data_IF_611805652768
#
_entry.id   IF_611805652768
#
_cell.length_a   1.000
_cell.length_b   1.000
_cell.length_c   1.000
_cell.angle_alpha   90.00
_cell.angle_beta   90.00
_cell.angle_gamma   90.00
#
_symmetry.space_group_name_H-M   'P 1'
#
loop_
_entity.id
_entity.type
_entity.pdbx_description
1 polymer ?
#
# COMPACT_ATOMS: atom_id res chain seq x y z
N UNK A 1 16.86 11.90 -27.19
CA UNK A 1 16.56 12.08 -28.68
C UNK A 1 17.27 10.91 -29.74
N UNK A 2 17.64 9.83 -28.84
CA UNK A 2 18.26 8.36 -29.55
C UNK A 2 16.88 7.10 -29.21
N UNK A 3 16.28 6.84 -28.10
CA UNK A 3 15.86 5.88 -27.29
C UNK A 3 14.55 5.98 -27.77
N UNK A 4 13.87 7.42 -28.13
CA UNK A 4 12.56 7.18 -28.36
C UNK A 4 12.30 6.91 -29.90
N UNK A 5 13.24 7.02 -30.92
CA UNK A 5 13.18 6.17 -32.20
C UNK A 5 13.01 5.24 -32.36
N UNK A 6 13.50 4.10 -31.30
CA UNK A 6 13.72 2.84 -31.53
C UNK A 6 12.04 1.96 -30.80
N UNK A 7 11.55 2.79 -30.30
CA UNK A 7 10.05 2.24 -29.44
C UNK A 7 9.33 2.44 -30.86
N UNK A 8 8.91 3.55 -31.62
CA UNK A 8 8.17 3.75 -32.65
C UNK A 8 8.45 2.75 -33.96
N UNK A 9 9.59 2.23 -34.03
CA UNK A 9 9.95 1.44 -35.40
C UNK A 9 9.48 -0.18 -34.99
N UNK A 10 9.28 -0.24 -33.80
CA UNK A 10 8.73 -1.61 -33.09
C UNK A 10 7.13 -1.86 -33.24
N UNK A 11 6.66 -1.11 -33.66
CA UNK A 11 5.00 -0.63 -33.47
C UNK A 11 4.56 -1.00 -34.96
N UNK A 12 5.34 -0.61 -36.25
CA UNK A 12 5.20 -0.49 -37.57
C UNK A 12 5.35 -1.58 -38.39
N UNK A 13 6.18 -2.50 -37.91
CA UNK A 13 6.28 -4.03 -38.52
C UNK A 13 5.59 -5.09 -37.85
N UNK A 14 4.47 -5.09 -36.77
CA UNK A 14 3.18 -6.17 -36.66
C UNK A 14 1.66 -5.47 -37.23
N UNK A 15 1.87 -5.10 -38.25
CA UNK A 15 0.63 -4.42 -39.28
C UNK A 15 0.95 -5.14 -40.54
N UNK A 16 1.78 -5.90 -41.58
CA UNK A 16 2.19 -6.17 -42.66
C UNK A 16 2.41 -7.54 -43.22
N UNK A 17 1.84 -8.24 -41.96
CA UNK A 17 1.63 -10.55 -42.32
C UNK A 17 0.43 -10.85 -42.14
N UNK A 18 -0.81 -9.84 -43.10
CA UNK A 18 -2.14 -10.75 -43.40
C UNK A 18 -1.91 -10.31 -44.85
N UNK A 19 -1.79 -10.95 -45.96
CA UNK A 19 -2.46 -10.80 -47.28
C UNK A 19 -1.64 -11.83 -48.14
N UNK A 20 -2.60 -12.56 -48.58
CA UNK A 20 -1.65 -13.38 -49.69
C UNK A 20 -1.70 -15.22 -49.77
N UNK A 21 -2.69 -15.97 -50.21
CA UNK A 21 -2.90 -17.42 -50.44
C UNK A 21 -3.57 -17.62 -50.37
N UNK A 22 -3.99 -17.48 -51.91
CA UNK A 22 -5.03 -18.43 -52.93
C UNK A 22 -4.16 -18.53 -54.31
N UNK A 23 -4.19 -20.17 -54.47
CA UNK A 23 -4.14 -20.97 -55.80
C UNK A 23 -3.70 -22.17 -55.76
N UNK A 24 -4.12 -23.23 -55.93
CA UNK A 24 -3.67 -24.08 -56.83
C UNK A 24 -2.89 -25.13 -56.65
N UNK A 25 -2.94 -26.56 -56.68
CA UNK A 25 -2.56 -27.44 -58.05
C UNK A 25 -2.19 -28.83 -57.41
N UNK A 26 -2.82 -29.99 -56.89
CA UNK A 26 -2.73 -31.45 -57.35
C UNK A 26 -1.56 -31.86 -57.37
N UNK A 27 -1.44 -33.36 -56.35
CA UNK A 27 -1.17 -34.69 -56.58
C UNK A 27 0.34 -35.03 -55.82
N UNK A 28 -0.30 -35.83 -54.81
CA UNK A 28 0.53 -37.20 -54.41
C UNK A 28 0.54 -37.76 -53.13
N UNK A 29 -0.19 -38.54 -52.56
CA UNK A 29 0.21 -39.14 -51.40
C UNK A 29 1.39 -40.25 -51.23
N UNK A 30 1.73 -41.07 -50.37
CA UNK A 30 1.37 -41.04 -49.56
C UNK A 30 2.41 -41.25 -48.21
N UNK A 31 1.87 -40.87 -46.68
CA UNK A 31 2.50 -42.06 -45.54
C UNK A 31 2.50 -41.02 -44.65
N UNK A 32 1.69 -41.27 -43.44
CA UNK A 32 2.15 -41.80 -41.97
C UNK A 32 3.43 -40.70 -41.58
N UNK A 33 2.81 -39.56 -40.56
CA UNK A 33 3.48 -40.27 -38.95
C UNK A 33 2.32 -38.98 -38.28
N UNK A 34 1.38 -39.12 -37.19
CA UNK A 34 0.63 -38.71 -36.65
C UNK A 34 1.01 -37.46 -35.51
N UNK A 35 0.79 -36.45 -36.13
CA UNK A 35 0.72 -34.95 -34.82
C UNK A 35 -0.44 -35.05 -34.18
N UNK A 36 -0.38 -35.55 -32.95
CA UNK A 36 -1.10 -36.09 -32.14
C UNK A 36 -1.48 -34.48 -31.44
N UNK A 37 -2.84 -33.50 -31.98
CA UNK A 37 -3.21 -32.66 -31.93
C UNK A 37 -3.69 -32.93 -30.14
N UNK A 38 -2.94 -32.54 -29.28
CA UNK A 38 -3.40 -32.86 -27.69
C UNK A 38 -4.06 -31.57 -27.51
N UNK A 39 -4.88 -32.14 -27.89
CA UNK A 39 -6.94 -31.30 -26.97
C UNK A 39 -6.26 -31.81 -25.40
N UNK A 40 -5.90 -30.71 -24.69
CA UNK A 40 -5.93 -31.31 -23.38
C UNK A 40 -7.29 -31.06 -22.85
N UNK A 41 -7.88 -31.75 -22.51
CA UNK A 41 -9.31 -31.95 -21.98
C UNK A 41 -9.15 -31.27 -20.58
N UNK A 42 -9.86 -29.87 -20.92
CA UNK A 42 -10.00 -29.15 -19.57
C UNK A 42 -10.97 -29.88 -19.08
N UNK A 43 -10.54 -30.43 -17.44
CA UNK A 43 -11.78 -31.05 -17.44
C UNK A 43 -13.26 -30.01 -16.87
N UNK A 44 -14.26 -30.78 -16.86
CA UNK A 44 -15.40 -29.48 -16.03
C UNK A 44 -15.11 -28.52 -15.15
N UNK A 45 -15.08 -27.37 -15.22
CA UNK A 45 -14.80 -26.55 -14.08
C UNK A 45 -15.92 -26.38 -12.97
N UNK A 46 -15.70 -26.89 -11.73
CA UNK A 46 -16.78 -27.06 -11.02
C UNK A 46 -16.41 -25.83 -10.25
N UNK A 47 -18.12 -24.95 -9.59
CA UNK A 47 -18.15 -23.89 -8.93
C UNK A 47 -18.07 -24.48 -7.63
N UNK A 48 -17.02 -24.44 -6.72
CA UNK A 48 -17.26 -24.68 -5.37
C UNK A 48 -17.53 -23.71 -4.92
N UNK A 49 -16.98 -22.56 -4.43
CA UNK A 49 -17.84 -21.16 -4.01
C UNK A 49 -19.36 -21.43 -4.10
N UNK A 50 -19.73 -21.86 -4.95
CA UNK A 50 -21.19 -21.45 -5.38
C UNK A 50 -22.02 -22.62 -5.03
N UNK A 51 -21.09 -23.48 -4.57
CA UNK A 51 -21.98 -24.91 -3.91
C UNK A 51 -22.12 -24.83 -2.72
N UNK A 52 -21.24 -24.22 -1.77
CA UNK A 52 -21.05 -24.01 -0.33
C UNK A 52 -22.38 -23.23 -0.04
N UNK A 53 -23.21 -23.23 0.66
CA UNK A 53 -24.34 -22.17 1.21
C UNK A 53 -24.26 -22.00 2.72
N UNK A 54 -24.43 -20.47 2.75
CA UNK A 54 -24.16 -20.04 4.36
C UNK A 54 -25.16 -20.13 5.12
N UNK A 55 -25.57 -20.50 6.29
CA UNK A 55 -26.31 -21.35 7.07
C UNK A 55 -26.45 -20.37 8.15
N UNK A 56 -27.12 -19.36 8.07
CA UNK A 56 -27.32 -18.63 9.26
C UNK A 56 -27.69 -19.10 10.50
N UNK A 57 -28.05 -20.29 10.46
CA UNK A 57 -28.83 -21.29 12.02
C UNK A 57 -27.78 -22.08 12.56
N UNK A 58 -26.55 -22.09 11.79
CA UNK A 58 -25.32 -23.02 12.46
C UNK A 58 -24.99 -21.87 13.48
N UNK A 59 -24.39 -22.93 14.66
CA UNK A 59 -24.17 -22.75 15.82
C UNK A 59 -22.15 -21.54 15.84
N UNK A 60 -22.36 -21.96 14.39
CA UNK A 60 -20.77 -20.66 14.13
C UNK A 60 -21.28 -18.86 14.52
N UNK A 61 -19.89 -17.92 14.96
CA UNK A 61 -20.39 -17.11 15.35
C UNK A 61 -20.41 -16.38 13.79
N UNK A 62 -21.32 -15.21 13.26
CA UNK A 62 -21.70 -14.34 12.23
C UNK A 62 -21.89 -13.44 12.79
N UNK A 63 -21.64 -12.20 11.81
CA UNK A 63 -21.65 -11.24 11.88
C UNK A 63 -22.35 -10.17 10.61
N UNK A 64 -23.28 -9.54 9.82
CA UNK A 64 -23.72 -8.65 8.84
C UNK A 64 -22.68 -7.42 8.70
N UNK A 65 -21.74 -6.95 7.91
CA UNK A 65 -19.97 -5.93 7.96
C UNK A 65 -20.55 -5.11 6.86
N UNK A 66 -19.84 -3.88 6.95
CA UNK A 66 -19.19 -3.07 6.42
C UNK A 66 -17.89 -3.20 5.95
N UNK A 67 -17.04 -2.95 4.78
CA UNK A 67 -15.71 -2.89 4.90
C UNK A 67 -15.30 -1.28 5.18
N UNK A 68 -14.20 -1.53 6.26
CA UNK A 68 -13.46 -0.48 6.67
C UNK A 68 -12.47 -0.11 5.63
N UNK A 69 -11.32 -1.15 5.48
CA UNK A 69 -10.32 -1.03 4.82
C UNK A 69 -9.58 -2.27 4.52
N UNK A 70 -9.28 -2.33 3.43
CA UNK A 70 -8.68 -3.69 2.02
C UNK A 70 -7.19 -3.46 3.04
N UNK A 71 -6.47 -4.71 2.89
CA UNK A 71 -4.80 -4.83 3.33
C UNK A 71 -4.72 -5.67 2.60
N UNK A 72 -5.13 -6.46 1.74
CA UNK A 72 -4.26 -7.25 1.27
C UNK A 72 -5.33 -8.46 0.60
N UNK A 73 -5.06 -9.45 -0.21
CA UNK A 73 -6.16 -10.19 -0.57
C UNK A 73 -6.68 -10.89 0.72
N UNK A 74 -6.31 -11.55 1.28
CA UNK A 74 -6.53 -12.30 2.45
C UNK A 74 -7.02 -11.54 3.80
N UNK A 75 -6.62 -10.51 3.70
CA UNK A 75 -6.56 -9.69 4.98
C UNK A 75 -7.95 -8.69 4.62
N UNK A 76 -8.84 -8.12 5.17
CA UNK A 76 -9.97 -6.74 5.66
C UNK A 76 -10.33 -6.96 6.57
N UNK A 77 -10.16 -5.29 6.93
CA UNK A 77 -10.42 -4.99 8.11
C UNK A 77 -12.67 -4.07 8.38
N UNK A 78 -13.03 -4.74 9.07
CA UNK A 78 -15.01 -4.60 8.73
C UNK A 78 -15.24 -3.47 10.00
N UNK A 79 -16.39 -2.89 9.58
CA UNK A 79 -16.67 -2.10 10.80
C UNK A 79 -18.14 -3.52 11.65
N UNK A 80 -18.02 -3.45 12.76
CA UNK A 80 -18.73 -4.50 13.68
C UNK A 80 -19.30 -3.92 14.57
N UNK A 81 -20.24 -4.11 14.99
CA UNK A 81 -21.43 -3.14 16.57
C UNK A 81 -19.85 -3.90 17.40
N UNK A 82 -20.18 -2.66 18.67
CA UNK A 82 -19.35 -2.79 19.73
C UNK A 82 -19.54 -4.35 20.52
N UNK A 83 -20.69 -4.72 20.62
CA UNK A 83 -20.86 -6.30 21.11
C UNK A 83 -20.44 -7.15 20.59
N UNK A 84 -19.11 -6.92 19.28
CA UNK A 84 -18.82 -8.06 18.66
C UNK A 84 -17.56 -7.72 19.12
N UNK A 85 -16.74 -6.37 18.67
CA UNK A 85 -15.38 -5.74 19.04
C UNK A 85 -15.53 -4.49 19.67
N UNK A 86 -15.21 -4.23 20.69
CA UNK A 86 -15.29 -2.91 21.76
C UNK A 86 -15.17 -1.79 20.88
N UNK A 87 -13.60 -1.84 19.93
CA UNK A 87 -13.47 -0.74 19.15
C UNK A 87 -14.40 -0.68 17.81
N UNK A 88 -15.30 -1.37 17.66
CA UNK A 88 -16.00 -1.46 16.49
C UNK A 88 -15.73 -1.84 15.10
N UNK A 89 -14.53 -2.60 15.15
CA UNK A 89 -13.42 -3.16 14.32
C UNK A 89 -12.78 -4.51 14.22
N UNK A 90 -13.50 -5.47 13.58
CA UNK A 90 -12.99 -6.98 13.18
C UNK A 90 -12.16 -6.76 12.30
N UNK A 91 -10.42 -7.17 12.56
CA UNK A 91 -9.73 -7.58 11.60
C UNK A 91 -9.64 -8.51 11.17
N UNK A 92 -10.28 -8.76 9.92
CA UNK A 92 -10.11 -10.30 9.55
C UNK A 92 -8.49 -10.64 8.58
N UNK A 93 -8.76 -12.09 8.79
CA UNK A 93 -8.01 -12.92 8.50
C UNK A 93 -8.55 -13.64 7.91
N UNK A 94 -8.66 -14.40 6.48
CA UNK A 94 -9.44 -14.89 5.70
C UNK A 94 -8.74 -16.06 6.13
N UNK A 95 -10.05 -17.61 6.67
CA UNK A 95 -9.50 -18.70 6.76
C UNK A 95 -9.51 -19.68 5.53
N UNK A 96 -8.30 -20.85 5.75
CA UNK A 96 -8.23 -21.34 4.83
C UNK A 96 -7.33 -21.23 3.50
N UNK A 97 -6.93 -20.08 3.50
CA UNK A 97 -6.11 -19.20 2.36
C UNK A 97 -5.37 -18.55 2.30
N UNK A 98 -3.65 -18.27 2.52
CA UNK A 98 -2.69 -17.22 2.18
C UNK A 98 -2.87 -17.02 0.93
N UNK A 99 -2.98 -15.69 0.22
CA UNK A 99 -2.92 -15.07 -0.64
C UNK A 99 -1.23 -14.46 -0.80
N UNK A 100 -0.55 -14.26 -2.06
CA UNK A 100 1.05 -13.50 -2.30
C UNK A 100 0.27 -12.30 -1.84
N UNK A 101 1.52 -11.51 -0.51
CA UNK A 101 1.57 -10.78 -0.64
C UNK A 101 1.09 -9.81 -1.42
N UNK A 102 0.56 -8.37 -1.37
CA UNK A 102 0.34 -7.11 -2.10
C UNK A 102 0.81 -5.82 -1.60
N UNK A 103 1.42 -5.86 -0.20
CA UNK A 103 1.58 -4.66 0.98
C UNK A 103 2.92 -5.54 1.41
N UNK A 104 3.72 -4.37 1.62
CA UNK A 104 4.94 -4.62 1.89
C UNK A 104 5.82 -5.33 1.32
N UNK A 105 6.44 -6.43 0.80
CA UNK A 105 7.24 -7.48 0.40
C UNK A 105 5.90 -7.79 -0.98
N UNK A 106 5.89 -7.20 -2.33
CA UNK A 106 5.10 -7.39 -3.20
C UNK A 106 5.89 -8.71 -3.69
N UNK A 107 4.81 -10.02 -4.20
CA UNK A 107 4.76 -11.20 -4.57
C UNK A 107 4.13 -11.07 -6.10
N UNK A 108 4.37 -12.14 -6.33
CA UNK A 108 3.83 -12.38 -7.99
C UNK A 108 1.98 -12.91 -7.50
N UNK A 109 1.53 -12.24 -8.58
CA UNK A 109 0.18 -12.72 -8.09
C UNK A 109 -0.78 -11.79 -6.74
N UNK A 110 0.28 -11.24 -5.91
CA UNK A 110 -0.32 -10.85 -4.85
C UNK A 110 -1.25 -9.14 -4.92
N UNK A 111 -1.18 -8.44 -6.43
CA UNK A 111 -1.78 -7.22 -6.54
C UNK A 111 -3.17 -7.93 -7.30
N UNK A 112 -3.07 -9.09 -8.03
CA UNK A 112 -4.48 -9.78 -8.49
C UNK A 112 -5.48 -10.18 -7.74
N UNK A 113 -4.76 -11.00 -6.67
CA UNK A 113 -5.25 -11.23 -5.53
C UNK A 113 -6.08 -10.12 -4.41
N UNK A 114 -5.15 -9.68 -4.39
CA UNK A 114 -6.17 -8.03 -3.57
C UNK A 114 -7.01 -6.94 -4.09
N UNK A 115 -6.79 -7.12 -5.54
CA UNK A 115 -7.78 -6.66 -6.26
C UNK A 115 -8.94 -7.58 -6.67
N UNK A 116 -9.20 -9.14 -6.65
CA UNK A 116 -10.18 -9.29 -6.85
C UNK A 116 -11.34 -10.04 -5.65
N UNK A 117 -10.47 -9.93 -4.24
CA UNK A 117 -11.27 -9.70 -3.26
C UNK A 117 -11.54 -8.05 -3.28
N UNK A 118 -10.64 -6.95 -3.66
CA UNK A 118 -11.53 -5.97 -3.28
C UNK A 118 -13.04 -5.85 -4.52
N UNK A 119 -13.09 -6.51 -5.53
CA UNK A 119 -13.68 -5.90 -6.66
C UNK A 119 -14.67 -7.11 -6.06
N UNK A 120 -14.67 -8.22 -5.60
CA UNK A 120 -15.86 -8.95 -5.43
C UNK A 120 -16.76 -7.84 -3.87
N UNK A 121 -16.08 -7.86 -3.22
CA UNK A 121 -16.41 -6.89 -1.59
C UNK A 121 -17.25 -5.48 -2.09
N UNK A 122 -16.36 -4.84 -2.95
CA UNK A 122 -16.80 -3.66 -3.25
C UNK A 122 -18.53 -3.30 -4.06
N UNK A 123 -18.61 -4.33 -4.73
CA UNK A 123 -19.82 -4.66 -5.75
C UNK A 123 -20.93 -5.54 -4.64
N UNK A 124 -20.73 -5.69 -3.67
CA UNK A 124 -21.40 -6.38 -2.50
C UNK A 124 -22.51 -5.90 -1.72
N UNK A 125 -23.99 -5.96 -2.30
CA UNK A 125 -24.81 -5.37 -1.16
C UNK A 125 -25.16 -5.90 0.41
N UNK A 126 -24.42 -7.09 0.28
CA UNK A 126 -24.45 -7.32 1.57
C UNK A 126 -22.93 -8.18 2.29
N UNK A 127 -22.60 -8.33 3.21
CA UNK A 127 -21.29 -9.22 3.56
C UNK A 127 -21.74 -9.89 4.92
N UNK A 128 -21.50 -10.84 4.72
CA UNK A 128 -21.10 -11.49 6.36
C UNK A 128 -19.74 -12.25 6.42
N UNK A 129 -19.15 -12.27 7.58
CA UNK A 129 -18.30 -12.72 7.95
C UNK A 129 -19.11 -13.53 9.11
N UNK A 130 -17.87 -15.19 9.43
CA UNK A 130 -18.59 -15.54 9.89
C UNK A 130 -17.10 -16.68 10.22
N UNK A 131 -17.12 -17.03 12.15
CA UNK A 131 -15.65 -17.52 12.34
C UNK A 131 -15.86 -18.96 11.97
N UNK A 132 -14.92 -19.84 12.34
CA UNK A 132 -15.09 -21.46 12.26
C UNK A 132 -15.88 -22.01 13.54
N UNK A 133 -16.08 -21.23 14.58
CA UNK A 133 -16.17 -21.81 15.88
C UNK A 133 -17.86 -20.74 16.47
N UNK A 134 -18.01 -21.37 17.29
CA UNK A 134 -19.06 -19.82 18.43
C UNK A 134 -18.82 -18.99 18.86
N UNK A 135 -17.40 -18.98 18.62
CA UNK A 135 -16.74 -17.68 18.88
C UNK A 135 -15.68 -17.11 17.81
N UNK A 136 -15.45 -16.08 18.30
CA UNK A 136 -14.43 -15.47 17.15
C UNK A 136 -12.80 -15.85 17.37
N UNK A 137 -11.84 -16.36 16.70
CA UNK A 137 -10.86 -17.24 17.19
C UNK A 137 -9.99 -16.13 16.62
N UNK A 138 -8.87 -15.06 17.48
CA UNK A 138 -7.64 -14.54 17.33
C UNK A 138 -6.99 -15.56 16.00
N UNK A 139 -5.58 -15.43 15.38
CA UNK A 139 -4.71 -15.42 14.36
C UNK A 139 -3.67 -15.82 15.77
N UNK A 140 -2.31 -16.00 15.12
CA UNK A 140 -1.33 -16.19 15.85
C UNK A 140 -0.51 -14.94 16.29
N UNK A 141 -0.79 -13.81 15.62
CA UNK A 141 -0.62 -12.66 15.99
C UNK A 141 -1.15 -11.47 16.88
N UNK A 142 -2.84 -12.17 17.22
CA UNK A 142 -3.23 -11.94 18.00
C UNK A 142 -4.56 -10.94 18.08
N UNK A 143 -3.63 -10.16 16.83
CA UNK A 143 -4.39 -8.91 16.34
C UNK A 143 -5.86 -8.63 15.45
N UNK A 144 -5.84 -10.46 14.38
CA UNK A 144 -6.72 -10.10 13.62
C UNK A 144 -7.20 -11.50 13.92
N UNK A 145 -8.74 -11.70 13.23
CA UNK A 145 -9.63 -12.57 13.77
C UNK A 145 -10.18 -13.95 12.31
N UNK A 146 -9.84 -15.18 12.61
CA UNK A 146 -10.10 -15.73 11.56
C UNK A 146 -10.89 -15.91 11.48
N UNK A 147 -11.41 -15.84 9.84
CA UNK A 147 -13.10 -15.62 9.29
C UNK A 147 -13.24 -16.30 7.63
N UNK A 148 -14.68 -16.83 8.11
CA UNK A 148 -15.07 -17.00 6.12
C UNK A 148 -15.46 -15.43 5.84
N UNK A 149 -15.81 -14.88 4.76
CA UNK A 149 -15.98 -13.93 4.16
C UNK A 149 -17.23 -14.05 3.12
N UNK A 150 -18.59 -14.20 3.68
CA UNK A 150 -19.19 -14.16 2.40
C UNK A 150 -19.99 -13.07 1.88
N UNK A 151 -19.90 -12.72 0.39
CA UNK A 151 -20.40 -11.52 0.17
C UNK A 151 -21.56 -11.98 -1.07
N UNK A 152 -23.21 -10.93 -0.85
CA UNK A 152 -23.81 -10.90 -2.04
C UNK A 152 -23.73 -9.98 -2.84
N UNK A 153 -24.30 -9.97 -3.93
CA UNK A 153 -24.13 -8.64 -5.29
C UNK A 153 -25.68 -8.72 -5.38
N UNK A 154 -26.07 -7.55 -5.90
CA UNK A 154 -27.92 -7.24 -6.06
C UNK A 154 -28.18 -8.75 -7.38
N UNK A 155 -27.45 -8.74 -8.65
CA UNK A 155 -27.88 -10.11 -9.06
C UNK A 155 -27.98 -11.41 -8.75
N UNK A 156 -27.63 -11.22 -7.61
CA UNK A 156 -26.99 -13.04 -6.98
C UNK A 156 -28.63 -13.22 -5.78
N UNK A 157 -28.79 -14.79 -6.15
CA UNK A 157 -29.51 -14.89 -5.04
C UNK A 157 -28.96 -15.58 -3.89
N UNK A 158 -27.79 -16.37 -4.12
CA UNK A 158 -27.17 -16.88 -2.83
C UNK A 158 -26.07 -15.98 -2.27
N UNK A 159 -25.58 -15.95 -1.03
CA UNK A 159 -23.71 -15.77 -0.92
C UNK A 159 -22.90 -16.51 -1.33
N UNK A 160 -22.04 -16.25 -1.88
CA UNK A 160 -20.64 -16.47 -2.31
C UNK A 160 -19.61 -16.72 -0.88
N UNK A 161 -18.97 -17.92 -0.97
CA UNK A 161 -17.70 -17.74 0.31
C UNK A 161 -16.47 -17.29 -0.70
N UNK A 162 -15.91 -16.02 -0.56
CA UNK A 162 -14.62 -15.60 -1.09
C UNK A 162 -13.36 -16.23 -1.02
N UNK A 163 -13.39 -16.86 0.25
CA UNK A 163 -12.30 -17.69 0.51
C UNK A 163 -12.41 -18.89 -0.11
N UNK A 164 -12.86 -19.75 -0.55
CA UNK A 164 -13.42 -20.43 -1.38
C UNK A 164 -13.13 -20.21 -2.92
N UNK A 165 -13.87 -19.09 -2.88
CA UNK A 165 -13.09 -18.49 -4.80
C UNK A 165 -11.74 -18.11 -5.02
N UNK A 166 -11.08 -17.63 -3.76
CA UNK A 166 -9.93 -17.55 -4.31
C UNK A 166 -9.25 -18.46 -4.25
N UNK A 167 -9.54 -19.73 -3.93
CA UNK A 167 -8.78 -21.10 -3.50
C UNK A 167 -9.07 -21.90 -5.25
N UNK A 168 -10.48 -21.92 -5.66
CA UNK A 168 -11.64 -22.24 -6.71
C UNK A 168 -10.20 -21.09 -7.76
N UNK A 169 -9.85 -20.01 -8.03
CA UNK A 169 -9.53 -19.19 -8.67
C UNK A 169 -7.53 -19.50 -8.53
N UNK A 170 -7.42 -20.34 -8.04
CA UNK A 170 -5.34 -19.83 -7.91
C UNK A 170 -5.16 -18.93 -7.27
N UNK A 171 -5.82 -17.79 -6.64
CA UNK A 171 -5.09 -16.58 -6.33
C UNK A 171 -4.91 -16.95 -4.71
N UNK A 172 -5.02 -18.16 -4.23
CA UNK A 172 -4.56 -18.12 -2.72
C UNK A 172 -3.37 -19.76 -2.78
N UNK A 173 -2.46 -19.65 -2.08
CA UNK A 173 -2.20 -21.03 -1.31
C UNK A 173 -2.79 -21.60 0.06
N UNK A 174 -3.22 -22.75 0.12
CA UNK A 174 -3.51 -23.54 0.97
C UNK A 174 -2.91 -23.09 2.70
N UNK A 175 -3.92 -22.66 3.59
CA UNK A 175 -3.30 -22.40 4.61
C UNK A 175 -4.53 -23.59 5.78
N UNK A 176 -3.73 -24.44 6.13
CA UNK A 176 -5.21 -24.79 7.14
C UNK A 176 -6.00 -25.59 6.63
N UNK A 177 -6.39 -25.87 5.25
CA UNK A 177 -7.54 -26.15 4.52
C UNK A 177 -8.32 -27.08 4.42
N UNK A 178 -7.68 -27.98 5.12
CA UNK A 178 -8.73 -29.24 5.53
C UNK A 178 -8.98 -29.34 6.40
N UNK A 179 -8.13 -28.52 7.55
CA UNK A 179 -8.77 -28.53 9.17
C UNK A 179 -9.96 -27.15 9.65
N UNK A 180 -10.97 -27.28 8.89
CA UNK A 180 -12.45 -26.46 9.37
C UNK A 180 -13.17 -26.97 8.58
N UNK A 181 -14.67 -26.42 9.08
CA UNK A 181 -16.27 -26.39 8.46
C UNK A 181 -16.25 -26.51 7.13
N UNK A 182 -15.00 -26.11 6.15
CA UNK A 182 -15.27 -25.96 4.63
C UNK A 182 -14.41 -26.50 4.13
N UNK A 183 -13.10 -27.63 5.01
CA UNK A 183 -12.15 -28.68 4.92
C UNK A 183 -12.19 -28.80 3.20
N UNK A 184 -13.27 -29.87 3.09
CA UNK A 184 -13.49 -30.39 1.73
C UNK A 184 -13.53 -30.08 0.69
N UNK A 185 -14.18 -29.12 0.98
CA UNK A 185 -14.49 -28.52 -0.33
C UNK A 185 -13.16 -27.23 -0.93
N UNK A 186 -12.91 -26.67 -0.03
CA UNK A 186 -11.47 -26.17 0.02
C UNK A 186 -10.75 -27.03 -0.75
N UNK A 187 -10.08 -28.01 -0.09
CA UNK A 187 -9.57 -28.67 -0.88
C UNK A 187 -9.97 -29.29 -2.41
N UNK A 188 -11.11 -29.34 -3.07
CA UNK A 188 -11.49 -30.17 -4.01
C UNK A 188 -10.93 -28.87 -4.53
N UNK A 189 -11.36 -27.65 -4.12
CA UNK A 189 -11.13 -26.26 -5.09
C UNK A 189 -9.78 -26.16 -5.77
N UNK A 190 -8.51 -26.00 -4.40
CA UNK A 190 -7.39 -26.01 -4.60
C UNK A 190 -6.83 -27.12 -5.67
N UNK A 191 -7.28 -28.45 -5.55
CA UNK A 191 -7.15 -29.06 -6.51
C UNK A 191 -7.23 -29.21 -7.94
N UNK A 192 -8.10 -28.54 -8.06
CA UNK A 192 -9.00 -28.03 -9.55
C UNK A 192 -7.94 -26.60 -10.00
N UNK A 193 -7.83 -25.84 -9.28
CA UNK A 193 -6.97 -25.06 -9.60
C UNK A 193 -5.45 -25.78 -9.90
N UNK A 194 -5.01 -26.31 -9.39
CA UNK A 194 -3.81 -26.82 -9.32
C UNK A 194 -3.70 -27.92 -10.63
N UNK A 195 -4.78 -28.30 -10.78
CA UNK A 195 -5.15 -29.28 -11.99
C UNK A 195 -5.02 -28.67 -13.23
N UNK A 196 -5.98 -27.55 -13.21
CA UNK A 196 -5.94 -26.20 -14.29
C UNK A 196 -4.87 -25.18 -14.41
N UNK A 197 -3.97 -25.63 -13.61
CA UNK A 197 -2.71 -24.50 -13.53
C UNK A 197 -3.00 -22.43 -13.66
N UNK A 198 -4.00 -22.61 -12.79
CA UNK A 198 -4.39 -21.40 -12.59
C UNK A 198 -3.47 -20.40 -11.36
N UNK A 199 -3.20 -19.32 -12.06
CA UNK A 199 -2.27 -17.95 -11.50
C UNK A 199 -1.35 -18.60 -11.17
N UNK A 200 -1.41 -18.68 -9.19
CA UNK A 200 0.24 -19.17 -7.96
C UNK A 200 0.36 -20.44 -8.96
N UNK A 201 -0.46 -21.22 -9.13
CA UNK A 201 -0.01 -22.92 -10.12
C UNK A 201 0.36 -23.04 -11.57
N UNK A 202 0.03 -21.88 -12.19
CA UNK A 202 0.35 -21.88 -13.51
C UNK A 202 1.80 -21.91 -13.91
N UNK A 203 2.78 -21.64 -12.77
CA UNK A 203 4.15 -21.91 -13.50
C UNK A 203 4.87 -20.79 -14.45
N UNK A 204 3.76 -19.90 -14.95
CA UNK A 204 3.59 -18.79 -15.53
C UNK A 204 4.03 -17.56 -14.82
N UNK A 205 5.17 -16.13 -15.52
CA UNK A 205 5.12 -15.11 -15.04
C UNK A 205 4.26 -14.16 -15.03
N UNK A 206 3.67 -13.93 -13.76
CA UNK A 206 2.66 -12.91 -13.29
C UNK A 206 2.50 -11.27 -14.78
N UNK A 207 1.63 -11.52 -15.42
CA UNK A 207 1.92 -9.85 -16.33
C UNK A 207 1.61 -8.48 -15.24
N UNK A 208 1.30 -8.17 -14.18
CA UNK A 208 0.85 -7.35 -13.47
C UNK A 208 2.01 -7.21 -12.34
N UNK A 209 2.94 -8.42 -12.36
CA UNK A 209 4.24 -8.08 -11.19
C UNK A 209 5.61 -7.31 -12.01
N UNK A 210 6.02 -6.42 -11.60
CA UNK A 210 7.28 -5.65 -11.82
C UNK A 210 8.96 -6.83 -11.93
N UNK A 211 9.37 -7.00 -12.97
CA UNK A 211 10.04 -7.87 -13.03
C UNK A 211 11.49 -7.20 -13.34
N UNK A 212 11.41 -5.77 -13.92
CA UNK A 212 12.76 -4.84 -13.97
C UNK A 212 13.65 -4.56 -12.46
N UNK A 213 14.66 -3.88 -13.33
CA UNK A 213 15.72 -3.15 -12.56
C UNK A 213 15.13 -1.78 -11.62
N UNK A 214 15.54 -1.74 -10.39
CA UNK A 214 15.04 -0.42 -10.49
C UNK A 214 14.78 0.66 -10.89
N UNK A 215 14.30 1.41 -11.17
CA UNK A 215 14.33 2.65 -12.02
C UNK A 215 14.72 4.10 -11.58
N UNK A 216 16.01 4.64 -11.81
CA UNK A 216 16.15 5.64 -11.01
C UNK A 216 15.45 7.32 -11.21
N UNK A 217 15.31 7.86 -10.24
CA UNK A 217 14.52 9.16 -9.97
C UNK A 217 15.18 9.65 -9.37
N UNK A 218 14.99 11.06 -9.55
CA UNK A 218 14.97 12.35 -8.28
C UNK A 218 13.66 12.02 -7.75
N UNK A 219 13.38 12.82 -6.35
CA UNK A 219 12.36 12.83 -5.95
C UNK A 219 11.34 13.58 -6.50
N UNK A 220 11.44 14.75 -7.36
CA UNK A 220 11.06 15.09 -7.92
C UNK A 220 9.99 14.80 -8.91
N UNK A 221 10.80 13.78 -10.05
CA UNK A 221 10.15 12.50 -10.44
C UNK A 221 9.49 11.64 -9.79
N UNK A 222 9.93 11.40 -8.94
CA UNK A 222 9.14 10.13 -8.20
C UNK A 222 7.71 11.08 -7.63
N UNK A 223 7.76 12.26 -7.20
CA UNK A 223 6.54 12.91 -6.80
C UNK A 223 5.82 13.52 -7.29
N UNK A 224 6.22 13.69 -8.78
CA UNK A 224 5.43 14.65 -9.38
C UNK A 224 4.55 13.39 -10.56
N UNK A 225 5.21 12.03 -10.77
CA UNK A 225 4.46 11.00 -11.26
C UNK A 225 4.05 9.52 -10.44
N UNK A 226 4.24 9.65 -9.57
CA UNK A 226 4.03 8.34 -8.37
C UNK A 226 3.59 7.40 -8.52
N UNK A 227 2.04 7.58 -9.19
CA UNK A 227 0.85 6.71 -9.97
C UNK A 227 1.34 5.67 -10.89
N UNK A 228 2.55 6.38 -11.68
CA UNK A 228 2.61 5.94 -12.84
C UNK A 228 3.74 4.13 -12.35
N UNK A 229 4.50 4.54 -11.45
CA UNK A 229 5.79 3.87 -10.59
C UNK A 229 4.84 2.77 -9.50
N UNK A 230 3.90 2.56 -9.27
CA UNK A 230 3.30 2.01 -8.53
C UNK A 230 3.25 0.79 -8.68
N UNK A 231 4.01 -0.58 -8.04
CA UNK A 231 4.23 -1.85 -7.85
C UNK A 231 5.70 -2.18 -8.73
N UNK A 232 6.49 -0.94 -9.18
CA UNK A 232 7.74 -1.15 -9.85
C UNK A 232 8.63 -0.53 -8.64
N UNK A 233 9.85 -1.27 -8.66
CA UNK A 233 11.11 -0.80 -8.32
C UNK A 233 11.77 0.46 -8.69
N UNK A 234 11.89 0.99 -8.03
CA UNK A 234 12.53 2.82 -7.58
C UNK A 234 13.41 2.86 -6.86
N UNK A 235 14.71 3.96 -7.29
CA UNK A 235 15.70 3.97 -6.50
C UNK A 235 15.87 5.92 -6.54
N UNK A 236 16.40 6.21 -5.79
CA UNK A 236 16.89 7.45 -5.65
C UNK A 236 17.72 8.11 -4.29
N UNK A 237 17.98 9.29 -4.09
CA UNK A 237 18.59 9.71 -3.22
C UNK A 237 18.45 10.96 -2.53
N UNK A 238 18.30 10.76 -1.12
CA UNK A 238 17.77 11.70 0.28
C UNK A 238 18.24 11.68 1.30
N UNK A 239 18.16 12.61 1.88
CA UNK A 239 18.67 13.03 3.51
C UNK A 239 17.53 12.17 4.22
N UNK A 240 17.95 11.71 5.04
CA UNK A 240 16.72 11.35 5.95
C UNK A 240 16.41 12.19 7.00
N UNK A 241 15.19 12.89 7.19
CA UNK A 241 14.63 13.71 8.03
C UNK A 241 14.16 13.15 9.43
N UNK A 242 13.52 12.68 9.08
CA UNK A 242 12.77 11.46 10.32
C UNK A 242 12.89 10.02 10.50
N UNK A 243 12.97 9.60 11.54
CA UNK A 243 13.03 7.79 11.31
C UNK A 243 12.22 7.48 12.42
N UNK A 244 10.86 6.99 12.74
CA UNK A 244 10.05 6.92 14.03
C UNK A 244 8.71 5.81 12.75
N UNK A 245 8.62 4.83 13.93
CA UNK A 245 7.47 3.58 13.84
C UNK A 245 8.07 3.24 12.20
N UNK A 246 9.14 2.51 12.02
CA UNK A 246 9.30 1.27 11.21
C UNK A 246 9.27 2.31 9.82
N UNK A 247 9.17 3.79 9.82
CA UNK A 247 9.31 4.87 8.44
C UNK A 247 10.16 5.68 8.36
N UNK A 248 10.62 5.86 7.62
CA UNK A 248 11.88 7.15 7.34
C UNK A 248 11.39 7.75 6.39
N UNK A 249 11.51 9.24 6.72
CA UNK A 249 11.05 10.40 6.02
C UNK A 249 12.50 10.87 5.38
N UNK A 250 12.55 10.73 3.93
CA UNK A 250 13.85 11.41 3.16
C UNK A 250 13.37 12.14 2.28
N UNK A 251 14.47 13.14 2.13
CA UNK A 251 14.05 14.84 1.38
C UNK A 251 15.05 14.36 0.32
N UNK A 252 14.65 15.41 -0.59
CA UNK A 252 15.99 15.96 -1.07
C UNK A 252 15.64 17.26 -1.97
N UNK A 253 16.77 18.00 -2.06
CA UNK A 253 16.17 19.86 -2.94
C UNK A 253 16.54 19.62 -4.54
N UNK A 254 15.45 20.40 -4.90
CA UNK A 254 15.61 20.29 -6.39
C UNK A 254 15.83 22.15 -7.09
N UNK A 255 16.74 22.35 -7.47
CA UNK A 255 17.34 23.89 -7.62
C UNK A 255 16.32 24.55 -8.71
N UNK A 256 15.68 23.44 -9.61
CA UNK A 256 14.79 24.39 -10.51
C UNK A 256 13.78 25.05 -9.72
N UNK A 257 13.00 24.14 -9.04
CA UNK A 257 11.37 24.36 -8.37
C UNK A 257 12.14 25.25 -6.67
N UNK A 258 13.39 25.01 -6.15
CA UNK A 258 14.05 25.97 -5.22
C UNK A 258 12.62 25.27 -3.95
N UNK A 259 12.45 23.86 -4.21
CA UNK A 259 11.87 23.55 -3.04
C UNK A 259 12.63 22.08 -2.60
N UNK A 260 12.03 21.50 -1.42
CA UNK A 260 12.14 19.85 -1.06
C UNK A 260 11.16 19.17 -1.81
N UNK A 261 11.44 18.15 -2.40
CA UNK A 261 10.53 16.43 -2.21
C UNK A 261 11.10 15.62 -1.41
N UNK A 262 9.69 14.65 -0.59
CA UNK A 262 10.00 14.09 0.04
C UNK A 262 9.19 12.92 -0.16
N UNK A 263 9.60 11.35 0.45
CA UNK A 263 8.87 10.06 0.21
C UNK A 263 9.26 9.40 1.63
N UNK A 264 8.00 8.76 1.71
CA UNK A 264 8.02 7.86 2.72
C UNK A 264 8.46 6.52 2.48
N UNK A 265 9.37 6.16 3.48
CA UNK A 265 10.16 4.97 3.38
C UNK A 265 9.74 3.90 4.34
N UNK A 266 9.07 2.99 4.28
CA UNK A 266 8.48 1.64 4.83
C UNK A 266 9.02 0.59 4.75
N UNK A 267 10.01 0.73 6.09
CA UNK A 267 11.17 -0.77 5.89
C UNK A 267 10.33 -2.05 6.87
N UNK A 268 9.05 -1.23 7.60
CA UNK A 268 8.62 -2.21 8.98
C UNK A 268 9.62 -3.66 9.79
N UNK A 269 9.66 -4.33 9.39
CA UNK A 269 10.75 -5.86 10.20
C UNK A 269 11.82 -6.19 9.13
N UNK A 270 11.67 -5.14 8.36
CA UNK A 270 12.92 -6.51 7.05
C UNK A 270 14.23 -5.62 7.77
N UNK A 271 14.63 -4.56 8.05
CA UNK A 271 16.19 -4.03 8.38
C UNK A 271 16.11 -3.99 10.22
N UNK A 272 17.55 -4.79 10.13
CA UNK A 272 18.18 -4.46 11.34
C UNK A 272 19.85 -4.35 11.41
N UNK A 273 20.49 -4.43 12.45
CA UNK A 273 21.80 -3.60 12.71
C UNK A 273 21.96 -2.61 11.60
N UNK A 274 23.31 -3.02 10.87
CA UNK A 274 23.65 -1.90 9.69
C UNK A 274 22.60 -1.42 8.92
N UNK A 275 21.80 -2.25 8.62
CA UNK A 275 20.48 -1.51 7.51
C UNK A 275 19.28 -0.48 8.35
N UNK A 276 19.44 -0.24 9.35
CA UNK A 276 18.45 0.34 10.73
C UNK A 276 19.57 1.57 10.68
N UNK A 277 20.77 1.45 10.91
CA UNK A 277 22.03 2.53 10.55
C UNK A 277 22.17 3.23 9.71
N UNK A 278 21.99 2.90 8.46
CA UNK A 278 22.05 3.31 7.16
C UNK A 278 20.46 4.79 7.14
N UNK A 279 19.53 4.27 7.76
CA UNK A 279 18.37 5.16 7.94
C UNK A 279 18.18 5.73 9.16
N UNK A 280 19.62 6.24 9.79
CA UNK A 280 19.36 7.61 10.65
C UNK A 280 19.19 8.66 10.12
N UNK A 281 18.64 9.64 11.11
CA UNK A 281 18.62 11.07 10.43
C UNK A 281 19.86 11.69 10.76
N UNK A 282 19.91 12.49 9.45
CA UNK A 282 21.18 13.42 8.84
C UNK A 282 22.04 12.49 7.97
N UNK A 283 21.74 10.93 7.29
CA UNK A 283 22.36 10.57 6.85
C UNK A 283 21.69 10.59 5.23
N UNK A 284 22.23 10.89 3.95
CA UNK A 284 22.01 10.74 2.71
C UNK A 284 22.13 9.05 2.68
N UNK A 285 21.44 9.33 1.90
CA UNK A 285 21.04 7.93 1.31
C UNK A 285 20.35 7.33 -0.15
N UNK A 286 20.84 6.11 -0.73
CA UNK A 286 20.44 6.07 -1.74
C UNK A 286 19.40 4.64 -0.95
N UNK A 287 18.35 5.02 -1.79
CA UNK A 287 16.86 3.81 -1.35
C UNK A 287 16.39 3.25 -2.60
N UNK A 288 16.53 2.15 -2.47
CA UNK A 288 15.89 0.97 -3.50
C UNK A 288 14.99 -0.03 -2.88
N UNK A 289 13.17 0.67 -3.44
CA UNK A 289 12.33 0.27 -2.76
C UNK A 289 10.83 -0.19 -3.96
N UNK A 290 9.84 -0.71 -3.61
CA UNK A 290 8.90 -0.94 -4.06
C UNK A 290 7.95 0.58 -4.03
N UNK A 291 7.32 0.88 -4.87
CA UNK A 291 6.26 2.08 -4.77
C UNK A 291 4.78 1.50 -4.46
N UNK A 292 4.58 2.10 -3.47
CA UNK A 292 2.97 1.45 -3.02
C UNK A 292 2.22 2.43 -2.50
N UNK A 293 0.89 1.91 -2.87
CA UNK A 293 -0.20 3.10 -2.13
C UNK A 293 -0.50 2.58 -0.99
N UNK A 294 -0.62 2.98 -0.17
CA UNK A 294 -0.69 3.18 1.61
C UNK A 294 -2.20 3.34 1.75
N UNK A 295 -3.01 2.74 1.84
CA UNK A 295 -4.85 2.66 1.72
C UNK A 295 -5.03 3.47 2.53
N UNK A 296 -4.24 3.05 4.32
CA UNK A 296 -4.82 3.92 5.66
C UNK A 296 -4.68 5.15 5.26
N UNK A 297 -3.01 5.41 4.90
CA UNK A 297 -3.30 7.14 4.89
C UNK A 297 -3.48 7.63 3.83
N UNK A 298 -4.02 7.23 2.68
CA UNK A 298 -4.48 7.74 1.55
C UNK A 298 -3.16 8.32 0.24
N UNK A 299 -2.15 8.03 1.18
CA UNK A 299 -0.99 8.19 0.18
C UNK A 299 0.20 7.04 -0.41
N UNK A 300 1.19 7.29 -0.85
CA UNK A 300 2.55 6.57 -1.28
C UNK A 300 3.38 6.85 -0.43
N UNK A 301 3.83 5.89 -0.85
CA UNK A 301 4.85 5.16 0.05
C UNK A 301 6.04 4.33 -1.02
N UNK A 302 7.28 4.51 -0.67
CA UNK A 302 8.05 3.00 -0.60
C UNK A 302 8.51 1.98 0.06
N UNK A 303 8.51 0.68 0.24
CA UNK A 303 8.20 0.02 0.85
C UNK A 303 9.16 -1.62 0.14
N UNK A 304 9.49 -2.11 0.54
CA UNK A 304 10.40 -3.37 0.51
C UNK A 304 11.86 -3.26 0.42
N UNK A 305 12.02 -2.40 1.23
CA UNK A 305 13.70 -2.11 1.38
C UNK A 305 14.04 -3.26 1.80
N UNK A 306 15.36 -3.79 1.67
CA UNK A 306 16.73 -4.04 1.90
C UNK A 306 17.72 -3.79 2.04
N UNK A 307 19.02 -5.01 3.15
CA UNK A 307 20.07 -4.38 3.32
C UNK A 307 20.73 -6.04 3.48
N UNK A 308 21.55 -6.44 2.37
CA UNK A 308 22.06 -8.08 2.69
C UNK A 308 23.43 -7.28 3.12
N UNK A 309 23.61 -7.92 4.33
CA UNK A 309 25.09 -7.71 4.54
C UNK A 309 26.12 -8.21 4.02
N UNK A 310 25.69 -9.65 3.94
CA UNK A 310 26.56 -10.37 3.42
C UNK A 310 26.93 -10.00 2.03
N UNK A 311 26.78 -9.15 1.45
CA UNK A 311 26.53 -8.51 -0.11
C UNK A 311 25.85 -6.96 -0.33
N UNK A 312 27.18 -6.75 0.89
CA UNK A 312 27.16 -4.65 1.14
C UNK A 312 26.72 -4.19 -0.54
N UNK A 313 27.50 -4.60 -1.16
CA UNK A 313 27.63 -4.12 -2.89
C UNK A 313 26.29 -3.93 -3.71
N UNK A 314 25.18 -4.90 -3.20
CA UNK A 314 24.31 -5.31 -3.79
C UNK A 314 23.27 -3.78 -4.59
N UNK A 315 23.11 -4.08 -5.39
CA UNK A 315 22.67 -2.92 -6.42
C UNK A 315 21.18 -2.76 -5.83
N UNK A 316 20.86 -3.99 -4.97
CA UNK A 316 19.60 -3.66 -4.88
C UNK A 316 19.17 -3.55 -3.08
N UNK A 317 20.50 -3.19 -2.58
CA UNK A 317 20.47 -2.86 -1.25
C UNK A 317 20.47 -1.28 -0.61
N UNK A 318 19.71 -0.99 0.40
CA UNK A 318 19.80 0.48 1.06
C UNK A 318 21.42 0.70 0.91
N UNK A 319 21.51 2.24 0.50
CA UNK A 319 23.04 2.32 0.95
C UNK A 319 23.18 3.96 1.84
N UNK A 320 23.96 3.86 2.48
CA UNK A 320 24.57 5.42 2.94
C UNK A 320 25.95 5.89 2.31
N UNK A 321 25.30 7.43 1.37
CA UNK A 321 26.32 7.78 0.56
C UNK A 321 26.89 8.40 1.73
N UNK A 322 26.43 9.82 2.51
CA UNK A 322 27.12 9.88 3.42
C UNK A 322 26.71 10.59 4.77
N UNK A 323 27.17 11.24 6.12
CA UNK A 323 26.77 11.51 6.50
C UNK A 323 26.47 12.92 7.56
N UNK A 324 25.79 13.42 8.33
CA UNK A 324 26.16 14.70 8.85
C UNK A 324 25.33 15.78 8.51
N UNK A 325 24.11 15.34 7.15
CA UNK A 325 23.86 16.15 7.06
C UNK A 325 22.13 17.00 7.62
N UNK A 326 22.56 17.92 8.35
CA UNK A 326 20.91 18.43 8.54
C UNK A 326 19.79 18.64 7.84
N UNK A 327 18.48 18.24 8.42
CA UNK A 327 17.51 18.21 7.87
C UNK A 327 17.02 19.64 7.45
N UNK A 328 16.50 19.91 6.69
CA UNK A 328 16.29 21.56 6.01
C UNK A 328 15.65 22.57 6.76
N UNK A 329 14.19 21.65 6.88
CA UNK A 329 13.07 22.37 7.51
C UNK A 329 13.20 24.18 6.76
N UNK A 330 13.29 23.73 5.58
CA UNK A 330 12.67 25.45 5.64
C UNK A 330 11.48 26.30 5.46
N UNK A 331 11.60 27.40 5.71
CA UNK A 331 10.54 28.26 6.11
C UNK A 331 9.82 28.37 5.50
N UNK A 332 8.71 28.24 5.78
CA UNK A 332 7.19 28.48 4.43
C UNK A 332 6.55 28.87 4.99
N UNK A 333 5.50 30.07 4.46
CA UNK A 333 4.27 30.45 4.60
C UNK A 333 3.37 30.05 4.58
N UNK A 334 2.03 30.50 5.44
CA UNK A 334 1.28 29.27 5.72
C UNK A 334 0.15 30.00 4.53
N UNK A 335 0.46 31.10 3.94
CA UNK A 335 -0.88 30.69 2.63
C UNK A 335 -0.25 30.14 1.46
N UNK A 336 1.38 30.03 1.41
CA UNK A 336 1.85 29.23 0.60
C UNK A 336 1.77 27.67 0.67
N UNK A 337 1.59 27.15 2.12
CA UNK A 337 1.58 25.99 2.77
C UNK A 337 0.05 25.94 2.08
N UNK A 338 -0.57 26.46 2.12
CA UNK A 338 -2.53 26.24 2.23
C UNK A 338 -3.26 26.21 0.75
N UNK A 339 -2.35 27.25 -0.23
CA UNK A 339 -3.44 27.49 -1.49
C UNK A 339 -1.72 27.98 -2.53
N UNK A 340 -0.39 27.55 -2.04
CA UNK A 340 0.48 27.98 -3.47
C UNK A 340 0.33 26.82 -4.34
N UNK A 341 0.56 27.56 -5.50
CA UNK A 341 0.73 26.26 -6.96
C UNK A 341 2.43 26.08 -6.91
N UNK A 342 2.81 25.26 -7.85
CA UNK A 342 3.76 24.93 -8.01
C UNK A 342 4.08 24.47 -9.49
N UNK A 343 4.34 24.88 -10.76
CA UNK A 343 4.09 24.55 -11.91
C UNK A 343 5.32 23.98 -12.57
N UNK A 344 5.32 22.70 -12.76
CA UNK A 344 6.33 21.59 -13.44
C UNK A 344 6.81 21.81 -14.95
N UNK A 345 7.57 21.88 -15.54
CA UNK A 345 7.56 22.13 -17.01
C UNK A 345 8.18 21.02 -17.35
N UNK A 346 8.18 19.89 -18.02
CA UNK A 346 8.88 19.35 -19.13
C UNK A 346 8.56 19.42 -20.43
N UNK A 347 9.45 18.52 -21.56
CA UNK A 347 9.48 19.07 -22.90
C UNK A 347 8.31 18.76 -23.14
N UNK A 348 7.27 18.38 -22.66
CA UNK A 348 5.94 17.60 -23.78
C UNK A 348 5.09 17.74 -22.73
N UNK A 349 4.99 19.19 -21.58
CA UNK A 349 3.89 19.49 -20.41
C UNK A 349 3.76 20.23 -19.61
N UNK A 350 3.06 21.30 -19.34
CA UNK A 350 3.23 21.99 -17.91
C UNK A 350 2.15 21.52 -17.23
N UNK A 351 2.57 21.19 -16.03
CA UNK A 351 1.41 21.08 -14.90
C UNK A 351 1.32 21.44 -13.79
N UNK A 352 0.35 21.88 -13.02
CA UNK A 352 0.25 22.56 -11.86
C UNK A 352 -0.55 22.37 -10.76
N UNK A 353 0.46 22.00 -10.22
CA UNK A 353 0.38 21.10 -8.77
C UNK A 353 -0.22 22.01 -7.26
N UNK A 354 -0.53 21.80 -6.28
CA UNK A 354 -1.00 22.17 -4.88
C UNK A 354 0.74 22.01 -4.86
N UNK A 355 1.06 23.37 -3.80
CA UNK A 355 2.45 23.23 -3.22
C UNK A 355 2.71 21.75 -2.00
N UNK A 356 1.43 22.14 -1.01
CA UNK A 356 1.70 20.82 -0.12
C UNK A 356 1.46 19.70 -0.43
N UNK A 357 0.83 19.37 -1.84
CA UNK A 357 1.06 17.99 -2.25
C UNK A 357 2.35 17.70 -2.98
N UNK A 358 3.48 18.47 -3.43
CA UNK A 358 4.35 18.08 -4.31
C UNK A 358 5.86 18.68 -2.50
N UNK A 359 4.69 18.87 -1.54
CA UNK A 359 6.25 19.09 -0.54
C UNK A 359 5.72 17.94 0.15
N UNK A 360 5.00 17.16 0.07
CA UNK A 360 4.30 15.90 1.11
C UNK A 360 5.45 14.83 1.55
N UNK A 361 5.85 14.61 3.10
CA UNK A 361 6.74 13.68 3.40
C UNK A 361 8.38 14.44 3.22
N UNK A 362 7.92 15.84 2.77
CA UNK A 362 9.06 16.45 3.26
C UNK A 362 9.29 17.80 4.38
N UNK A 363 10.53 18.02 4.95
CA UNK A 363 10.51 18.83 5.84
C UNK A 363 10.04 20.48 6.05
N UNK A 364 9.46 20.85 6.59
CA UNK A 364 9.34 22.15 7.07
C UNK A 364 9.42 22.93 8.02
N UNK A 365 9.26 24.49 8.02
CA UNK A 365 9.18 25.01 9.38
C UNK A 365 7.96 26.37 8.95
N UNK A 366 7.17 26.63 9.98
CA UNK A 366 6.31 27.84 10.02
C UNK A 366 6.01 28.32 11.40
N UNK A 367 6.38 30.06 11.10
CA UNK A 367 6.64 30.53 12.24
C UNK A 367 4.84 31.13 12.65
N UNK A 368 4.55 31.54 13.73
CA UNK A 368 3.83 32.89 14.28
C UNK A 368 2.26 32.46 14.13
N UNK A 369 2.35 30.88 14.49
CA UNK A 369 0.91 29.79 14.38
C UNK A 369 0.30 30.48 15.73
N UNK A 370 -0.53 31.15 16.06
CA UNK A 370 -1.90 31.07 16.91
C UNK A 370 -2.36 30.16 16.99
N UNK A 371 -2.20 29.02 18.35
CA UNK A 371 -3.26 28.18 18.40
C UNK A 371 -4.16 28.71 19.28
N UNK A 372 -5.55 28.17 18.50
CA UNK A 372 -6.86 28.70 18.53
C UNK A 372 -7.75 27.38 19.18
N UNK A 373 -7.82 26.37 18.85
CA UNK A 373 -8.14 24.82 19.21
C UNK A 373 -7.19 23.94 19.12
N UNK A 374 -7.59 22.64 19.81
CA UNK A 374 -7.08 21.00 20.78
C UNK A 374 -7.72 20.14 20.50
N UNK A 375 -6.89 19.19 19.79
CA UNK A 375 -7.91 18.12 20.40
C UNK A 375 -6.43 17.13 20.56
N UNK A 376 -6.78 16.08 21.93
CA UNK A 376 -6.21 14.86 21.99
C UNK A 376 -6.43 13.71 22.10
N UNK A 377 -5.86 12.80 21.13
CA UNK A 377 -6.62 11.39 21.04
C UNK A 377 -6.69 11.00 22.31
N UNK A 378 -8.00 10.21 22.70
CA UNK A 378 -8.22 10.06 24.19
C UNK A 378 -8.47 8.05 24.10
N UNK A 379 -8.54 7.72 22.95
CA UNK A 379 -9.01 6.23 22.35
C UNK A 379 -7.68 5.28 22.60
N UNK A 380 -8.25 4.62 24.07
CA UNK A 380 -7.15 3.58 24.68
C UNK A 380 -6.08 2.34 23.71
N UNK A 381 -7.13 2.22 22.75
CA UNK A 381 -6.60 1.02 22.07
C UNK A 381 -6.13 1.76 20.43
N UNK A 382 -5.60 2.98 21.04
CA UNK A 382 -5.04 4.01 19.51
C UNK A 382 -3.95 3.73 19.79
N UNK A 383 -2.70 3.46 19.38
CA UNK A 383 -1.14 3.78 19.20
C UNK A 383 -0.80 5.74 19.60
N UNK A 384 -1.89 6.27 18.75
CA UNK A 384 -1.32 7.62 19.04
C UNK A 384 -2.49 7.88 20.29
N UNK A 385 -3.03 7.56 21.41
CA UNK A 385 -3.31 7.68 22.40
C UNK A 385 -2.22 8.64 23.16
N UNK A 386 -2.68 9.91 23.53
CA UNK A 386 -1.90 11.18 23.71
C UNK A 386 -0.99 12.31 22.76
N UNK A 387 -1.61 11.50 21.56
CA UNK A 387 -1.07 12.36 20.32
C UNK A 387 -2.18 14.18 20.04
N UNK A 388 -1.73 15.15 19.72
CA UNK A 388 -2.56 16.24 19.60
C UNK A 388 -2.71 16.57 18.09
N UNK A 389 -3.40 17.22 18.04
CA UNK A 389 -3.75 18.27 17.02
C UNK A 389 -4.54 19.65 17.41
N UNK A 390 -2.99 20.47 17.11
CA UNK A 390 -3.01 22.05 17.31
C UNK A 390 -3.98 22.80 15.81
N UNK A 391 -5.06 23.10 16.22
CA UNK A 391 -5.49 24.19 15.13
C UNK A 391 -5.01 25.11 15.32
N UNK A 392 -4.33 25.79 14.50
CA UNK A 392 -3.54 26.99 14.35
C UNK A 392 -4.41 28.52 12.83
N UNK A 393 -3.75 29.24 13.67
CA UNK A 393 -4.50 30.41 12.72
C UNK A 393 -2.60 31.49 12.43
N UNK A 394 -2.71 31.66 11.20
CA UNK A 394 -1.44 32.50 10.43
C UNK A 394 -1.62 33.95 11.31
N UNK A 395 -1.03 34.76 11.09
CA UNK A 395 -1.43 36.50 10.66
C UNK A 395 -2.48 37.17 9.84
N UNK A 396 -2.29 35.77 8.27
CA UNK A 396 -3.29 36.37 7.52
C UNK A 396 -4.62 35.56 7.78
N UNK A 397 -4.64 35.01 8.89
CA UNK A 397 -5.65 34.12 9.07
C UNK A 397 -5.99 33.16 8.28
N UNK A 398 -4.99 32.15 7.26
CA UNK A 398 -5.03 30.94 7.25
C UNK A 398 -5.17 29.88 8.45
N UNK A 399 -5.83 29.13 7.84
CA UNK A 399 -5.58 27.59 9.12
C UNK A 399 -4.47 26.84 8.53
N UNK A 400 -3.87 26.46 9.72
CA UNK A 400 -2.91 25.19 9.60
C UNK A 400 -3.17 24.48 10.82
N UNK A 401 -3.07 23.18 10.51
CA UNK A 401 -3.27 21.40 11.16
C UNK A 401 -2.11 21.48 11.67
N UNK A 402 -1.63 21.03 12.87
CA UNK A 402 -0.38 20.42 13.40
C UNK A 402 -0.63 19.44 14.12
N UNK A 403 -0.50 18.31 13.57
CA UNK A 403 -0.48 17.10 14.06
C UNK A 403 0.80 16.61 15.20
N UNK A 404 1.00 16.34 16.54
CA UNK A 404 1.96 15.41 16.75
C UNK A 404 1.68 14.13 17.14
N UNK A 405 3.40 13.65 17.26
CA UNK A 405 3.10 12.04 17.88
C UNK A 405 2.84 12.21 19.38
N UNK A 406 2.85 11.36 20.54
CA UNK A 406 2.96 11.94 21.75
C UNK A 406 4.03 11.99 21.92
N UNK A 407 3.83 13.13 23.21
CA UNK A 407 5.86 14.46 22.37
C UNK A 407 5.67 14.08 24.21
N UNK A 408 7.04 14.12 24.99
CA UNK A 408 7.22 14.06 25.98
C UNK A 408 8.72 15.09 25.90
N UNK A 409 8.88 15.93 26.94
CA UNK A 409 9.53 16.60 27.63
C UNK A 409 10.89 16.53 27.97
N UNK A 410 12.05 17.42 28.34
CA UNK A 410 13.38 17.22 28.44
C UNK A 410 13.76 16.01 29.80
N UNK A 411 12.16 16.23 30.72
CA UNK A 411 12.50 15.49 31.44
C UNK A 411 11.79 13.96 31.79
N UNK A 412 11.09 13.86 30.49
CA UNK A 412 10.19 12.47 30.00
C UNK A 412 9.05 12.44 30.50
N UNK A 413 8.37 13.70 30.55
CA UNK A 413 6.63 13.95 31.07
C UNK A 413 6.27 14.29 29.89
N UNK A 414 4.62 13.71 29.61
CA UNK A 414 3.87 13.93 28.67
C UNK A 414 3.61 15.24 28.33
N UNK A 415 3.72 15.69 27.39
CA UNK A 415 3.77 17.04 27.08
C UNK A 415 2.02 17.29 26.64
N UNK A 416 1.04 18.09 26.91
CA UNK A 416 -0.32 18.31 26.80
C UNK A 416 -0.73 19.42 26.07
N UNK A 417 -1.75 19.46 25.65
CA UNK A 417 -2.39 20.45 24.72
C UNK A 417 -2.81 21.99 25.41
N UNK A 418 -2.71 21.73 26.31
CA UNK A 418 -2.60 23.19 27.70
C UNK A 418 -1.51 24.10 27.39
N UNK A 419 -0.50 23.29 27.26
CA UNK A 419 0.59 23.89 27.37
C UNK A 419 0.67 25.07 25.80
N UNK A 420 -0.25 24.71 24.90
CA UNK A 420 -0.40 25.44 23.45
C UNK A 420 -1.29 25.69 23.54
N UNK A 421 -1.88 25.53 23.96
CA UNK A 421 -3.57 26.60 23.66
C UNK A 421 -3.71 28.11 24.25
N UNK A 422 -3.87 28.64 23.08
CA UNK A 422 -3.87 30.10 23.36
C UNK A 422 -1.93 30.76 22.97
N UNK A 423 -1.58 30.15 22.79
CA UNK A 423 -0.02 30.33 22.60
C UNK A 423 -0.15 30.58 21.57
N UNK A 424 1.21 31.77 20.89
CA UNK A 424 1.66 31.52 19.34
C UNK A 424 3.19 30.92 19.74
N UNK A 425 2.78 29.88 18.56
CA UNK A 425 4.13 29.17 18.44
C UNK A 425 4.85 29.12 16.90
N UNK A 426 6.10 28.42 16.78
CA UNK A 426 6.77 27.83 15.81
C UNK A 426 6.93 26.41 15.64
N UNK A 427 6.77 25.89 14.29
CA UNK A 427 6.88 24.80 14.78
C UNK A 427 8.21 24.21 13.48
N UNK A 428 8.55 22.90 13.55
CA UNK A 428 9.44 22.19 12.12
C UNK A 428 8.49 20.46 12.46
N UNK A 429 8.43 20.21 11.32
CA UNK A 429 7.60 18.81 11.17
C UNK A 429 7.95 18.51 9.53
N UNK A 430 6.78 17.78 9.07
CA UNK A 430 7.00 17.16 7.93
C UNK A 430 5.82 17.33 7.41
N UNK A 431 5.58 17.77 6.44
CA UNK A 431 3.95 17.46 5.84
C UNK A 431 3.61 16.40 5.40
N UNK A 432 2.33 16.51 6.09
CA UNK A 432 1.67 15.02 6.38
C UNK A 432 0.08 15.20 5.53
N UNK A 433 -0.39 14.15 4.95
CA UNK A 433 -1.82 14.00 4.66
C UNK A 433 -2.68 13.30 5.37
N UNK A 434 -3.24 13.84 5.83
CA UNK A 434 -4.65 13.17 6.41
C UNK A 434 -6.28 13.17 6.20
N UNK A 435 -6.60 12.29 6.12
CA UNK A 435 -7.97 12.75 5.86
C UNK A 435 -8.48 13.59 5.17
N UNK A 436 -7.93 13.66 3.78
CA UNK A 436 -8.51 14.61 2.80
C UNK A 436 -7.66 15.98 3.18
N UNK A 437 -6.70 16.21 4.37
CA UNK A 437 -6.05 17.36 4.49
C UNK A 437 -4.71 17.57 4.82
N UNK A 438 -3.84 18.33 3.87
CA UNK A 438 -2.46 18.37 4.68
C UNK A 438 -2.12 19.44 6.02
N UNK A 439 -1.42 18.50 6.74
CA UNK A 439 -0.95 19.21 8.30
C UNK A 439 0.09 18.88 8.15
N UNK A 440 1.27 19.63 9.49
CA UNK A 440 2.30 19.10 9.34
C UNK A 440 2.35 18.48 10.81
N UNK A 441 2.86 17.51 10.43
CA UNK A 441 3.29 16.18 11.62
C UNK A 441 4.36 16.62 12.27
N UNK A 442 4.45 16.75 13.52
CA UNK A 442 5.46 16.91 14.63
C UNK A 442 6.01 15.58 15.65
N UNK A 443 7.16 15.38 15.31
CA UNK A 443 7.48 14.22 15.75
C UNK A 443 8.55 14.47 17.05
N UNK A 444 9.06 15.71 17.79
CA UNK A 444 9.81 16.08 18.94
C UNK A 444 9.14 17.56 19.69
N UNK A 445 9.01 17.37 20.41
CA UNK A 445 8.61 18.50 21.52
C UNK A 445 9.97 19.53 21.36
N UNK A 446 10.90 19.82 20.91
CA UNK A 446 11.86 20.62 20.63
C UNK A 446 11.18 21.27 19.35
N UNK A 447 10.69 20.46 18.31
CA UNK A 447 10.38 21.25 17.09
C UNK A 447 9.10 21.76 17.27
N UNK A 448 8.84 22.85 18.56
CA UNK A 448 7.47 23.46 18.84
C UNK A 448 7.96 24.35 20.20
N UNK A 449 8.42 25.75 19.59
CA UNK A 449 8.98 26.81 20.37
C UNK A 449 7.89 28.09 20.97
N UNK A 450 7.31 28.28 21.75
CA UNK A 450 6.37 29.39 21.75
C UNK A 450 7.28 30.43 22.19
N UNK A 451 6.28 31.36 21.71
CA UNK A 451 6.88 32.98 21.19
C UNK A 451 6.26 33.33 22.39
#
# INVERSE_FOLDING_TARGET
MKILKKISLLLMVMCLVLGSLAACGNNTEPDKDGASQNTENKGEVVDYAGQVKLDMTSGTAKEEVTVKLFVDGDTTHFYVPNSVMSNGVLKARYLAVNTPESTGKIEEYGKKASKFTREKLEKATSIIIESDTATWTADSTGDRYLSWVWYKTADMKDYRNLNIELLQEGLAIASNSGNNIYGEVCMKAINQAKENKLNVYSGQKDPDYYYGTAVELTLKELRTNVEQYVGMDVAFNGVVTVNSNQTAYVESFDPETEMYYGMTVYYGYNLNGEGLEILSVGNEVRIVGSVQYYEAGGTYQVADVDYRMMKPDDPGNIQKLSEGNDPAFPLVDAGKFANGKVTIKTEDAENTFDFAALALNSSISMNGLKVVDTYTTTNEESSSKGAMTLTCKAADGTKISVRTEVLVDENGNLVTADKYMGKTINVKGIVDYYNGSYQIRVFSAKNITIN
#
